data_IF_008551958984
#
_entry.id   IF_008551958984
#
_cell.length_a   1.000
_cell.length_b   1.000
_cell.length_c   1.000
_cell.angle_alpha   90.00
_cell.angle_beta   90.00
_cell.angle_gamma   90.00
#
_symmetry.space_group_name_H-M   'P 1'
#
loop_
_entity.id
_entity.type
_entity.pdbx_description
1 polymer ?
#
# COMPACT_ATOMS: atom_id res chain seq x y z
N UNK A 1 -63.27 -16.75 68.40
CA UNK A 1 -62.80 -17.02 67.13
C UNK A 1 -62.64 -16.00 66.09
N UNK A 2 -61.91 -15.06 65.27
CA UNK A 2 -61.82 -14.17 64.60
C UNK A 2 -61.35 -14.69 63.32
N UNK A 3 -61.67 -14.91 62.46
CA UNK A 3 -61.01 -14.96 60.98
C UNK A 3 -60.76 -13.85 60.15
N UNK A 4 -59.22 -13.39 60.30
CA UNK A 4 -59.16 -12.64 58.98
C UNK A 4 -59.07 -12.77 57.59
N UNK A 5 -59.63 -12.31 57.11
CA UNK A 5 -59.70 -12.31 55.48
C UNK A 5 -58.84 -11.16 54.99
N UNK A 6 -57.59 -11.86 54.16
CA UNK A 6 -56.75 -11.06 53.25
C UNK A 6 -57.39 -10.33 52.58
N UNK A 7 -56.87 -9.15 51.89
CA UNK A 7 -57.61 -8.83 50.85
C UNK A 7 -56.18 -8.96 49.53
N UNK A 8 -56.74 -9.89 48.38
CA UNK A 8 -56.05 -10.10 47.17
C UNK A 8 -55.62 -8.74 46.09
N UNK A 9 -54.58 -8.22 46.29
CA UNK A 9 -54.09 -7.55 45.00
C UNK A 9 -53.82 -7.79 43.65
N UNK A 10 -54.77 -6.97 42.57
CA UNK A 10 -54.85 -7.61 41.65
C UNK A 10 -53.71 -6.37 41.04
N UNK A 11 -52.13 -7.47 40.07
CA UNK A 11 -51.25 -6.49 39.73
C UNK A 11 -51.80 -6.33 38.61
N UNK A 12 -52.22 -5.62 37.50
CA UNK A 12 -52.28 -5.23 36.17
C UNK A 12 -51.10 -4.71 35.62
N UNK A 13 -50.34 -5.77 34.67
CA UNK A 13 -49.14 -5.77 34.05
C UNK A 13 -49.23 -5.22 33.07
N UNK A 14 -48.73 -3.41 32.58
CA UNK A 14 -48.78 -2.98 31.16
C UNK A 14 -47.63 -3.50 30.58
N UNK A 15 -48.13 -4.12 29.51
CA UNK A 15 -47.45 -4.53 28.26
C UNK A 15 -46.68 -2.95 28.11
N UNK A 16 -45.60 -3.07 28.06
CA UNK A 16 -45.02 -1.87 26.99
C UNK A 16 -44.39 -2.53 25.79
N UNK A 17 -44.70 -2.41 24.87
CA UNK A 17 -44.35 -2.29 23.36
C UNK A 17 -43.31 -1.54 23.28
N UNK A 18 -41.82 -1.69 23.49
CA UNK A 18 -40.73 -1.35 22.53
C UNK A 18 -40.54 -1.64 21.38
N UNK A 19 -41.36 -0.78 20.42
CA UNK A 19 -40.74 -0.67 18.94
C UNK A 19 -39.68 -0.49 18.90
N UNK A 20 -38.76 -1.50 18.44
CA UNK A 20 -37.59 -1.41 17.91
C UNK A 20 -37.24 -0.30 16.73
N UNK A 21 -37.12 0.12 16.42
CA UNK A 21 -36.49 1.04 15.45
C UNK A 21 -35.58 0.50 14.56
N UNK A 22 -35.79 -0.21 13.54
CA UNK A 22 -34.41 -0.34 12.77
C UNK A 22 -33.87 0.78 12.04
N UNK A 23 -33.01 0.93 12.62
CA UNK A 23 -31.73 2.34 12.30
C UNK A 23 -31.31 1.13 11.04
N UNK A 24 -31.50 2.00 9.94
CA UNK A 24 -30.99 1.80 8.70
C UNK A 24 -29.41 1.81 8.97
N UNK A 25 -28.96 1.12 9.01
CA UNK A 25 -27.51 1.39 8.99
C UNK A 25 -26.95 2.26 7.67
N UNK A 26 -26.30 3.39 7.62
CA UNK A 26 -26.29 3.97 6.40
C UNK A 26 -25.41 3.25 5.39
N UNK A 27 -25.20 2.35 4.75
CA UNK A 27 -24.04 1.91 3.84
C UNK A 27 -23.01 2.95 3.83
N UNK A 28 -21.74 2.25 4.03
CA UNK A 28 -20.48 2.85 3.99
C UNK A 28 -20.04 3.19 2.87
N UNK A 29 -20.04 4.40 2.30
CA UNK A 29 -20.02 5.06 0.98
C UNK A 29 -18.78 4.77 0.56
N UNK A 30 -17.86 4.08 1.05
CA UNK A 30 -16.80 3.37 0.75
C UNK A 30 -17.25 2.06 -0.39
N UNK A 31 -18.56 1.43 0.18
CA UNK A 31 -18.47 0.38 -0.50
C UNK A 31 -19.36 0.74 -1.87
N UNK A 32 -20.02 1.49 -1.91
CA UNK A 32 -20.59 2.03 -3.71
C UNK A 32 -19.29 2.52 -4.74
N UNK A 33 -18.02 3.00 -4.57
CA UNK A 33 -17.22 2.97 -5.25
C UNK A 33 -16.72 2.19 -6.34
N UNK A 34 -16.66 2.50 -7.84
CA UNK A 34 -16.69 1.69 -9.26
C UNK A 34 -15.06 2.06 -9.79
N UNK A 35 -14.58 2.47 -8.84
CA UNK A 35 -12.69 2.33 -9.15
C UNK A 35 -11.68 3.36 -8.08
N UNK A 36 -10.47 3.04 -8.62
CA UNK A 36 -9.95 4.23 -7.83
C UNK A 36 -9.19 4.61 -8.53
N UNK A 37 -8.35 5.91 -8.00
CA UNK A 37 -7.18 6.76 -8.50
C UNK A 37 -5.90 5.89 -8.49
N UNK A 38 -5.19 5.09 -9.88
CA UNK A 38 -3.78 4.34 -10.11
C UNK A 38 -3.03 5.50 -9.88
N UNK A 39 -3.12 7.24 -10.21
CA UNK A 39 -2.44 8.00 -10.81
C UNK A 39 -2.46 9.41 -11.04
N UNK A 40 -1.98 10.35 -9.98
CA UNK A 40 -1.97 11.10 -10.89
C UNK A 40 -1.10 12.08 -10.55
N UNK A 41 -1.36 13.45 -11.76
CA UNK A 41 0.01 14.57 -11.69
C UNK A 41 -0.92 16.11 -11.36
N UNK A 42 0.07 16.42 -10.31
CA UNK A 42 -1.08 17.84 -10.46
C UNK A 42 0.35 19.06 -10.96
N UNK A 43 -0.18 19.59 -11.84
CA UNK A 43 0.61 21.09 -12.58
C UNK A 43 0.78 21.82 -11.50
N UNK A 44 0.13 22.22 -10.38
CA UNK A 44 0.37 23.03 -8.97
C UNK A 44 -0.52 22.68 -7.99
N UNK A 45 0.30 22.12 -6.95
CA UNK A 45 -1.26 22.03 -5.98
C UNK A 45 -1.57 20.95 -5.96
N UNK A 46 -2.79 20.77 -5.33
CA UNK A 46 -3.81 19.67 -4.58
C UNK A 46 -5.13 20.11 -5.21
N UNK A 47 -5.43 18.83 -5.88
CA UNK A 47 -7.01 19.11 -6.30
C UNK A 47 -7.85 17.76 -6.24
N UNK A 48 -8.97 18.33 -6.09
CA UNK A 48 -10.61 17.91 -5.67
C UNK A 48 -11.09 17.16 -6.46
N UNK A 49 -11.52 15.75 -6.07
CA UNK A 49 -13.27 15.20 -6.92
C UNK A 49 -14.18 15.68 -6.08
N UNK A 50 -15.16 15.96 -6.29
CA UNK A 50 -17.07 16.33 -6.11
C UNK A 50 -17.69 15.30 -6.17
N UNK A 51 -17.77 14.93 -4.55
CA UNK A 51 -18.74 13.64 -4.61
C UNK A 51 -20.03 13.79 -4.66
N UNK A 52 -20.55 12.80 -5.44
CA UNK A 52 -21.95 12.78 -5.76
C UNK A 52 -22.61 11.78 -4.74
N UNK A 53 -23.78 12.42 -4.75
CA UNK A 53 -24.75 13.23 -4.91
C UNK A 53 -24.79 15.00 -4.11
N UNK A 54 -23.76 14.32 -3.14
CA UNK A 54 -23.65 15.88 -1.98
C UNK A 54 -23.00 16.39 -2.40
N UNK A 55 -22.18 16.59 -3.26
CA UNK A 55 -21.04 18.03 -3.24
C UNK A 55 -19.90 18.02 -2.52
N UNK A 56 -19.76 16.84 -1.68
CA UNK A 56 -18.56 17.18 -0.72
C UNK A 56 -17.51 17.09 -1.61
N UNK A 57 -16.09 17.74 -1.75
CA UNK A 57 -15.18 18.09 -1.81
C UNK A 57 -13.98 16.71 -1.22
N UNK A 58 -13.22 16.06 -2.28
CA UNK A 58 -12.83 14.96 -1.84
C UNK A 58 -11.33 15.14 -2.42
N UNK A 59 -10.11 15.29 -1.46
CA UNK A 59 -9.13 15.33 -2.08
C UNK A 59 -8.51 13.78 -2.93
N UNK A 60 -7.70 14.49 -4.44
CA UNK A 60 -7.60 13.46 -5.01
C UNK A 60 -6.08 12.80 -4.80
N UNK A 61 -5.78 11.28 -4.39
CA UNK A 61 -4.78 11.23 -3.89
C UNK A 61 -4.34 9.53 -4.46
N UNK A 62 -3.76 8.80 -4.74
CA UNK A 62 -3.17 7.46 -4.95
C UNK A 62 -4.19 6.63 -3.93
N UNK A 63 -5.07 5.80 -4.44
CA UNK A 63 -6.16 4.83 -3.87
C UNK A 63 -7.31 5.42 -3.38
N UNK A 64 -7.36 6.61 -3.78
CA UNK A 64 -8.49 7.40 -3.43
C UNK A 64 -9.94 6.37 -4.21
N UNK A 65 -11.08 5.96 -3.50
CA UNK A 65 -11.95 5.75 -4.19
C UNK A 65 -12.78 6.42 -4.73
N UNK A 66 -13.20 6.76 -6.25
CA UNK A 66 -14.07 7.08 -6.82
C UNK A 66 -15.57 6.61 -6.61
N UNK A 67 -16.64 7.06 -7.02
CA UNK A 67 -18.19 6.69 -7.42
C UNK A 67 -18.36 7.02 -8.68
N UNK A 68 -19.78 6.64 -9.16
CA UNK A 68 -20.25 6.79 -9.96
C UNK A 68 -21.16 8.17 -9.77
N UNK A 69 -20.36 9.00 -10.90
CA UNK A 69 -21.14 10.37 -10.94
C UNK A 69 -20.02 11.41 -10.42
N UNK A 70 -19.07 10.95 -9.52
CA UNK A 70 -17.92 11.85 -8.71
C UNK A 70 -17.87 12.73 -10.30
N UNK A 71 -17.13 14.00 -9.80
CA UNK A 71 -16.86 15.06 -10.98
C UNK A 71 -15.74 15.27 -10.38
N UNK A 72 -14.93 15.24 -11.22
CA UNK A 72 -13.57 15.54 -11.36
C UNK A 72 -12.98 16.79 -12.36
N UNK A 73 -12.59 18.20 -11.59
CA UNK A 73 -11.93 19.24 -12.20
C UNK A 73 -10.77 19.52 -12.47
N UNK A 74 -10.18 18.82 -13.75
CA UNK A 74 -8.63 19.15 -13.35
C UNK A 74 -8.09 20.32 -14.33
N UNK A 75 -7.17 21.55 -13.49
CA UNK A 75 -6.50 22.45 -14.25
C UNK A 75 -5.64 22.16 -15.09
N UNK A 76 -4.82 22.77 -16.35
CA UNK A 76 -4.32 22.41 -17.25
C UNK A 76 -2.69 22.23 -16.53
N UNK A 77 -2.36 21.03 -17.44
CA UNK A 77 -1.46 20.03 -16.92
C UNK A 77 -1.39 19.18 -15.27
N UNK A 78 -2.68 19.18 -15.01
CA UNK A 78 -2.93 18.14 -14.69
C UNK A 78 -3.20 16.78 -15.26
N UNK A 79 -2.81 15.95 -14.59
CA UNK A 79 -3.76 14.18 -14.80
C UNK A 79 -4.12 13.52 -13.86
N UNK A 80 -4.82 12.90 -14.29
CA UNK A 80 -5.52 11.52 -13.77
C UNK A 80 -5.64 10.30 -14.23
N UNK A 81 -5.13 9.29 -13.86
CA UNK A 81 -5.51 7.97 -14.07
C UNK A 81 -6.48 6.69 -13.19
N UNK A 82 -7.84 6.87 -13.42
CA UNK A 82 -8.50 5.68 -12.90
C UNK A 82 -8.75 4.50 -13.38
N UNK A 83 -8.86 3.49 -12.55
CA UNK A 83 -8.82 2.10 -12.61
C UNK A 83 -10.11 1.73 -11.94
N UNK A 84 -11.23 1.34 -12.85
CA UNK A 84 -12.38 1.18 -12.57
C UNK A 84 -12.51 -0.78 -11.98
N UNK A 85 -13.29 -0.69 -11.37
CA UNK A 85 -13.36 -2.51 -10.99
C UNK A 85 -13.56 -3.56 -11.90
N UNK A 86 -13.98 -3.49 -13.35
CA UNK A 86 -13.93 -3.78 -14.20
C UNK A 86 -12.47 -4.24 -14.95
N UNK A 87 -11.50 -3.69 -14.77
CA UNK A 87 -10.41 -3.36 -15.26
C UNK A 87 -10.07 -2.31 -16.20
N UNK A 88 -10.96 -1.98 -16.29
CA UNK A 88 -10.51 -0.99 -17.47
C UNK A 88 -9.77 0.72 -16.68
N UNK A 89 -9.31 1.02 -17.55
CA UNK A 89 -8.44 2.07 -17.17
C UNK A 89 -8.78 3.70 -18.07
N UNK A 90 -8.97 4.35 -17.22
CA UNK A 90 -9.43 5.89 -17.88
C UNK A 90 -8.21 6.97 -17.66
N UNK A 91 -7.84 7.70 -18.74
CA UNK A 91 -6.60 8.67 -18.53
C UNK A 91 -7.80 10.19 -18.34
N UNK A 92 -7.76 11.00 -17.68
CA UNK A 92 -7.86 12.37 -17.82
C UNK A 92 -7.08 13.21 -17.73
N UNK A 93 -6.92 14.56 -18.72
CA UNK A 93 -6.23 15.21 -18.99
C UNK A 93 -6.77 17.04 -19.00
N UNK A 94 -6.51 17.49 -18.14
CA UNK A 94 -6.58 18.96 -17.31
C UNK A 94 -6.56 19.79 -18.74
N UNK A 95 -7.02 21.15 -18.93
CA UNK A 95 -8.09 21.52 -18.23
C UNK A 95 -8.94 21.15 -18.98
N UNK A 96 -10.23 20.37 -17.85
CA UNK A 96 -11.31 20.08 -18.19
C UNK A 96 -12.49 19.20 -16.72
N UNK A 97 -13.55 19.43 -16.99
CA UNK A 97 -14.28 18.59 -16.29
C UNK A 97 -14.58 17.37 -16.41
N UNK A 98 -14.67 16.58 -15.97
CA UNK A 98 -14.98 14.65 -16.32
C UNK A 98 -16.15 14.14 -14.77
N UNK A 99 -16.48 13.43 -15.70
CA UNK A 99 -17.89 12.54 -14.43
C UNK A 99 -17.20 11.16 -14.88
N UNK A 100 -16.64 10.46 -13.34
CA UNK A 100 -16.82 9.11 -13.52
C UNK A 100 -17.81 8.36 -14.07
N UNK A 101 -17.97 7.10 -14.31
CA UNK A 101 -18.48 6.83 -15.51
C UNK A 101 -19.19 5.60 -14.48
N UNK A 102 -20.09 5.38 -14.64
CA UNK A 102 -20.53 3.96 -13.66
C UNK A 102 -20.16 2.46 -13.77
N UNK A 103 -19.82 1.88 -13.08
CA UNK A 103 -19.32 0.93 -13.06
C UNK A 103 -19.69 -0.37 -11.87
N UNK A 104 -19.27 -1.73 -11.67
CA UNK A 104 -19.56 -2.45 -10.80
C UNK A 104 -19.04 -2.42 -9.30
N UNK A 105 -19.80 -1.86 -8.35
CA UNK A 105 -19.56 -1.97 -6.76
C UNK A 105 -17.83 -2.33 -6.57
N UNK A 106 -16.98 -1.58 -6.09
CA UNK A 106 -15.81 -2.64 -5.49
C UNK A 106 -16.02 -3.24 -4.04
N UNK A 107 -17.48 -3.15 -3.22
CA UNK A 107 -17.57 -3.41 -2.40
C UNK A 107 -16.63 -3.48 -1.13
N UNK A 108 -15.97 -4.65 -0.50
CA UNK A 108 -15.10 -4.68 0.51
C UNK A 108 -13.59 -4.05 0.29
N UNK A 109 -12.65 -4.24 -0.91
CA UNK A 109 -12.03 -3.74 -1.83
C UNK A 109 -11.93 -2.84 -1.49
N UNK A 110 -13.07 -1.68 -1.53
CA UNK A 110 -12.40 -0.24 -1.37
C UNK A 110 -12.33 0.07 -0.05
N UNK A 111 -12.62 -0.50 1.46
CA UNK A 111 -11.67 -0.30 2.29
C UNK A 111 -10.52 -0.65 2.07
N UNK A 112 -9.86 -1.72 1.74
CA UNK A 112 -8.04 -1.63 1.54
C UNK A 112 -8.00 -1.40 0.91
N UNK A 113 -8.06 -0.75 -0.65
CA UNK A 113 -7.52 -0.02 -1.05
C UNK A 113 -7.37 1.33 -1.09
N UNK A 114 -8.17 1.82 -0.25
CA UNK A 114 -8.28 3.22 0.69
C UNK A 114 -7.36 3.41 1.66
N UNK A 115 -7.14 2.50 2.15
CA UNK A 115 -6.04 2.01 3.54
C UNK A 115 -4.95 1.68 2.84
N UNK A 116 -4.86 1.53 1.75
CA UNK A 116 -3.38 1.49 0.63
C UNK A 116 -3.36 3.05 0.24
N UNK A 117 -4.18 3.68 -0.22
CA UNK A 117 -3.69 5.28 -0.15
C UNK A 117 -3.10 5.85 1.11
N UNK A 118 -3.37 5.46 2.10
CA UNK A 118 -2.81 6.31 3.21
C UNK A 118 -1.72 5.61 3.79
N UNK A 119 -1.66 4.32 3.33
CA UNK A 119 0.34 4.22 3.59
C UNK A 119 1.25 4.89 2.50
N UNK A 120 0.52 5.09 1.46
CA UNK A 120 1.16 6.32 0.57
C UNK A 120 1.55 7.28 1.44
N UNK A 121 0.70 7.81 1.50
CA UNK A 121 0.62 9.47 1.95
C UNK A 121 1.40 9.26 3.27
N UNK A 122 0.70 8.49 4.44
CA UNK A 122 2.00 8.69 5.60
C UNK A 122 3.66 8.39 5.54
N UNK A 123 3.65 7.57 5.03
CA UNK A 123 4.66 7.29 3.93
C UNK A 123 5.62 8.90 3.56
N UNK A 124 4.95 8.82 2.80
CA UNK A 124 4.88 10.69 2.43
C UNK A 124 5.28 11.58 3.06
N UNK A 125 4.72 11.78 3.92
CA UNK A 125 4.94 12.75 5.01
C UNK A 125 5.89 12.73 5.89
N UNK A 126 6.48 11.67 6.29
CA UNK A 126 8.28 11.22 6.95
C UNK A 126 8.85 11.42 6.23
N UNK A 127 8.74 11.14 4.86
CA UNK A 127 10.25 11.87 3.76
C UNK A 127 10.22 13.02 3.73
N UNK A 128 9.45 14.29 3.94
CA UNK A 128 9.52 15.43 3.76
C UNK A 128 10.96 16.23 3.61
N UNK A 129 11.75 15.67 4.35
CA UNK A 129 13.28 15.78 4.58
C UNK A 129 13.65 15.54 3.26
N UNK A 130 14.09 16.27 2.29
CA UNK A 130 15.01 16.08 0.71
C UNK A 130 15.54 14.61 0.50
N UNK A 131 15.08 13.93 -0.21
CA UNK A 131 16.34 13.27 -0.70
C UNK A 131 16.44 13.12 -1.93
N UNK A 132 17.71 14.19 -1.48
CA UNK A 132 18.91 13.95 -3.09
C UNK A 132 19.20 13.06 -3.47
N UNK A 133 18.71 12.71 -4.51
CA UNK A 133 19.49 11.62 -5.50
C UNK A 133 20.84 11.57 -5.00
N UNK A 134 21.46 10.55 -4.25
CA UNK A 134 22.96 10.24 -3.62
C UNK A 134 23.85 10.07 -4.23
N UNK A 135 24.22 10.69 -5.97
CA UNK A 135 25.07 10.34 -6.61
C UNK A 135 25.77 11.59 -6.56
N UNK A 136 25.32 12.97 -6.28
CA UNK A 136 25.50 14.06 -6.15
C UNK A 136 27.13 14.62 -5.64
N UNK A 137 27.04 13.84 -4.01
CA UNK A 137 27.97 13.63 -2.71
C UNK A 137 28.84 13.13 -2.78
N UNK A 138 29.01 11.96 -3.80
CA UNK A 138 30.12 11.09 -3.37
C UNK A 138 31.67 11.84 -4.12
N UNK A 139 32.79 11.98 -2.68
CA UNK A 139 33.77 12.35 -3.73
C UNK A 139 33.85 13.59 -3.74
N UNK A 140 33.12 14.66 -3.36
CA UNK A 140 32.96 15.69 -3.07
C UNK A 140 33.58 16.09 -1.69
N UNK A 141 34.57 16.96 -1.11
CA UNK A 141 35.12 17.25 -0.21
C UNK A 141 34.23 18.25 1.13
N UNK A 142 33.65 17.66 1.95
CA UNK A 142 32.97 18.77 2.58
C UNK A 142 31.34 18.05 2.76
N UNK A 143 30.87 17.58 1.70
CA UNK A 143 29.56 17.07 1.62
C UNK A 143 29.18 15.51 2.86
N UNK A 144 28.41 15.49 3.26
CA UNK A 144 27.96 14.45 4.40
C UNK A 144 26.94 13.59 3.38
N UNK A 145 27.90 12.33 3.37
CA UNK A 145 27.13 11.04 2.79
C UNK A 145 26.38 10.78 3.50
N UNK A 146 24.67 10.58 3.09
CA UNK A 146 23.57 10.15 3.82
C UNK A 146 23.93 8.66 4.06
N UNK A 147 23.53 8.00 5.03
CA UNK A 147 23.76 6.73 5.49
C UNK A 147 22.81 6.15 4.15
N UNK A 148 23.34 4.47 4.25
CA UNK A 148 22.19 3.88 2.99
C UNK A 148 21.03 3.32 4.05
N UNK A 149 20.05 3.43 2.83
CA UNK A 149 18.40 3.46 3.80
C UNK A 149 18.18 2.08 2.56
N UNK A 150 17.41 1.29 2.91
CA UNK A 150 16.13 0.49 2.14
C UNK A 150 14.95 0.53 2.70
N UNK A 151 14.13 0.87 2.19
CA UNK A 151 12.96 1.16 2.70
C UNK A 151 11.98 -0.22 2.46
N UNK A 152 12.02 -1.16 1.59
CA UNK A 152 11.77 -2.41 1.40
C UNK A 152 11.97 -3.31 2.13
N UNK A 153 13.22 -3.33 3.47
CA UNK A 153 13.93 -3.82 4.25
C UNK A 153 13.78 -3.63 5.65
N UNK A 154 13.05 -2.04 5.60
CA UNK A 154 13.05 -1.28 6.78
C UNK A 154 12.33 -2.37 8.25
N UNK A 155 12.70 -2.12 9.37
CA UNK A 155 12.39 -3.29 10.07
C UNK A 155 12.45 -4.64 10.29
N UNK A 156 13.31 -5.35 9.39
CA UNK A 156 13.56 -6.82 8.75
C UNK A 156 12.28 -7.08 7.57
N UNK A 157 12.62 -8.01 7.05
CA UNK A 157 11.52 -8.76 6.02
C UNK A 157 11.34 -9.87 6.09
N UNK A 158 10.07 -10.74 5.49
CA UNK A 158 9.22 -11.47 5.59
C UNK A 158 9.29 -11.70 4.27
N UNK A 159 9.75 -13.17 3.64
CA UNK A 159 9.40 -14.01 2.23
C UNK A 159 9.09 -15.45 2.40
N UNK A 160 8.39 -15.50 1.37
CA UNK A 160 7.81 -17.52 1.44
C UNK A 160 9.10 -17.37 0.58
N UNK A 161 9.75 -18.89 1.56
CA UNK A 161 10.95 -19.66 1.25
C UNK A 161 10.76 -20.59 -0.37
N UNK A 162 11.87 -20.51 -0.74
CA UNK A 162 12.08 -21.39 -2.34
C UNK A 162 12.81 -20.41 -2.93
N UNK A 163 13.18 -20.77 -4.25
CA UNK A 163 13.63 -19.60 -5.64
C UNK A 163 12.96 -18.18 -5.12
N UNK A 164 13.72 -17.11 -5.16
CA UNK A 164 13.22 -16.05 -4.92
C UNK A 164 14.14 -14.90 -5.34
N UNK A 165 13.33 -13.95 -6.25
CA UNK A 165 13.71 -12.60 -6.95
C UNK A 165 13.87 -11.40 -5.79
N UNK A 166 14.79 -11.09 -5.07
CA UNK A 166 15.04 -9.94 -4.43
C UNK A 166 15.14 -8.72 -4.94
N UNK A 167 13.93 -7.63 -5.60
CA UNK A 167 13.66 -6.72 -5.30
C UNK A 167 14.33 -5.62 -4.39
N UNK A 168 15.82 -4.89 -4.58
CA UNK A 168 15.89 -3.79 -3.64
C UNK A 168 16.32 -2.37 -4.05
N UNK A 169 15.99 -1.42 -3.55
CA UNK A 169 16.74 -0.26 -3.93
C UNK A 169 17.37 0.58 -2.70
N UNK A 170 17.82 1.41 -2.73
CA UNK A 170 18.62 1.97 -2.10
C UNK A 170 18.54 3.62 -1.78
N UNK A 171 18.87 4.30 -0.88
CA UNK A 171 19.10 5.73 -0.88
C UNK A 171 20.48 5.70 -0.15
N UNK A 172 21.27 7.11 -0.19
CA UNK A 172 22.38 7.15 1.04
C UNK A 172 23.76 6.18 -0.14
N UNK A 173 25.06 6.15 0.40
CA UNK A 173 25.79 5.58 0.11
C UNK A 173 26.47 6.47 -1.00
N UNK A 174 27.72 5.52 -1.27
CA UNK A 174 28.60 5.97 -2.70
C UNK A 174 28.72 4.86 -3.42
N UNK A 175 28.49 4.33 -4.57
CA UNK A 175 28.77 3.85 -5.86
C UNK A 175 30.69 3.61 -5.75
N UNK A 176 30.74 2.32 -5.98
CA UNK A 176 29.98 1.14 -6.19
C UNK A 176 29.54 0.05 -4.78
N UNK A 177 28.24 -0.41 -4.96
CA UNK A 177 27.97 -1.37 -4.07
C UNK A 177 28.21 -2.15 -3.94
N UNK A 178 27.82 -3.41 -2.70
CA UNK A 178 28.20 -4.68 -2.56
C UNK A 178 26.89 -5.41 -2.18
N UNK A 179 25.85 -6.22 -2.90
CA UNK A 179 24.83 -6.62 -2.11
C UNK A 179 24.88 -8.14 -1.60
N UNK A 180 24.75 -8.71 -0.69
CA UNK A 180 25.21 -10.02 0.13
C UNK A 180 24.09 -10.30 0.69
N UNK A 181 23.91 -11.86 0.86
CA UNK A 181 22.83 -12.00 1.25
C UNK A 181 23.52 -13.65 1.78
N UNK A 182 23.46 -13.25 3.37
CA UNK A 182 24.12 -14.48 4.17
C UNK A 182 22.98 -15.20 5.15
N UNK A 183 22.78 -16.84 5.13
CA UNK A 183 22.70 -17.03 5.74
C UNK A 183 22.86 -17.38 7.33
N UNK A 184 22.38 -17.53 8.34
CA UNK A 184 22.48 -17.96 9.82
C UNK A 184 23.74 -18.71 10.16
N UNK A 185 24.79 -17.91 10.79
CA UNK A 185 25.96 -18.40 10.67
C UNK A 185 27.18 -17.31 9.28
N UNK A 186 26.71 -16.22 9.45
CA UNK A 186 27.24 -15.73 8.22
C UNK A 186 27.91 -16.14 6.79
N UNK A 187 27.36 -17.57 6.92
CA UNK A 187 27.57 -18.39 5.38
C UNK A 187 27.16 -17.34 3.92
N UNK A 188 27.93 -17.13 3.03
CA UNK A 188 27.53 -16.55 1.83
C UNK A 188 26.42 -17.48 0.58
N UNK A 189 25.38 -16.63 0.80
CA UNK A 189 24.04 -17.41 -0.34
C UNK A 189 24.52 -16.59 -1.61
N UNK A 190 24.65 -15.57 -1.52
CA UNK A 190 24.61 -14.77 -3.11
C UNK A 190 25.16 -13.37 -2.99
N UNK A 191 25.46 -12.97 -3.80
CA UNK A 191 26.61 -11.40 -4.11
C UNK A 191 26.66 -10.89 -5.30
N UNK A 192 26.59 -9.54 -5.33
CA UNK A 192 26.31 -8.81 -6.18
C UNK A 192 27.31 -7.80 -6.07
N UNK A 193 28.19 -7.04 -7.22
CA UNK A 193 28.40 -5.71 -6.95
C UNK A 193 27.77 -4.54 -8.20
N UNK A 194 27.00 -3.53 -7.35
CA UNK A 194 26.12 -2.76 -8.33
C UNK A 194 26.63 -1.66 -8.30
N UNK A 195 26.56 -0.96 -9.58
CA UNK A 195 26.77 0.67 -9.72
C UNK A 195 25.93 1.92 -9.50
N UNK A 196 24.53 1.12 -9.80
CA UNK A 196 23.21 1.81 -9.48
C UNK A 196 22.68 1.89 -7.88
N UNK A 197 21.81 2.56 -7.74
CA UNK A 197 21.03 2.58 -6.53
C UNK A 197 19.78 1.32 -6.44
N UNK A 198 20.02 0.10 -7.40
CA UNK A 198 18.86 -0.60 -7.20
C UNK A 198 19.39 -1.95 -7.51
N UNK A 199 18.63 -2.95 -7.45
CA UNK A 199 19.13 -4.21 -8.48
C UNK A 199 17.83 -4.79 -8.15
N UNK A 200 17.78 -6.27 -8.69
CA UNK A 200 16.97 -7.18 -8.51
C UNK A 200 17.77 -8.54 -8.66
N UNK A 201 18.22 -8.91 -7.20
CA UNK A 201 19.11 -10.39 -7.19
C UNK A 201 17.85 -11.94 -7.65
N UNK A 202 18.56 -12.21 -9.08
CA UNK A 202 17.16 -13.79 -9.38
C UNK A 202 17.90 -14.57 -9.18
N UNK A 203 16.88 -15.33 -8.74
CA UNK A 203 16.76 -16.72 -8.37
C UNK A 203 17.34 -16.99 -6.92
N UNK A 204 17.35 -16.14 -5.94
CA UNK A 204 18.14 -16.59 -4.60
C UNK A 204 17.55 -17.59 -3.84
N UNK A 205 18.34 -18.57 -3.73
CA UNK A 205 17.80 -19.66 -2.97
C UNK A 205 17.46 -19.80 -1.57
N UNK A 206 16.51 -19.21 -1.04
CA UNK A 206 16.22 -19.24 0.08
C UNK A 206 15.40 -20.39 0.60
N UNK A 207 15.84 -21.22 1.46
CA UNK A 207 15.26 -22.26 2.26
C UNK A 207 14.63 -21.10 3.43
N UNK A 208 13.86 -22.42 4.32
CA UNK A 208 13.04 -21.71 5.14
C UNK A 208 14.45 -21.34 6.53
N UNK A 209 14.08 -20.12 6.82
CA UNK A 209 15.07 -20.13 7.99
C UNK A 209 15.32 -18.07 8.08
N UNK A 210 16.54 -17.57 8.62
CA UNK A 210 16.97 -16.40 8.57
C UNK A 210 18.18 -16.25 7.77
N UNK A 211 18.24 -14.87 7.19
CA UNK A 211 18.89 -15.08 6.30
C UNK A 211 19.44 -13.41 6.90
N UNK A 212 20.43 -12.73 6.63
CA UNK A 212 21.23 -11.27 6.65
C UNK A 212 21.09 -10.43 5.17
N UNK A 213 20.06 -9.38 4.94
CA UNK A 213 20.82 -8.75 3.52
C UNK A 213 21.76 -7.42 3.86
N UNK A 214 22.84 -7.61 3.08
CA UNK A 214 23.94 -6.69 3.56
C UNK A 214 23.94 -5.64 2.48
N UNK A 215 23.66 -4.05 2.92
CA UNK A 215 24.52 -3.32 1.33
C UNK A 215 25.63 -2.70 1.90
N UNK A 216 26.66 -2.72 1.01
CA UNK A 216 27.75 -1.75 1.35
C UNK A 216 28.19 -1.21 0.17
N UNK A 217 28.54 -0.05 0.75
CA UNK A 217 29.00 1.32 -0.33
C UNK A 217 30.78 0.77 -0.61
N UNK A 218 31.56 1.59 -1.43
CA UNK A 218 32.84 1.97 -1.68
C UNK A 218 33.70 1.92 -0.18
N UNK A 219 32.93 3.09 0.17
CA UNK A 219 33.27 3.76 1.74
C UNK A 219 33.14 2.39 2.86
N UNK A 220 32.92 1.51 3.04
CA UNK A 220 32.59 0.78 3.75
C UNK A 220 31.54 0.71 4.83
N UNK A 221 30.59 2.18 4.60
CA UNK A 221 29.24 1.76 4.79
C UNK A 221 28.36 1.05 4.76
N UNK A 222 27.48 0.50 5.78
CA UNK A 222 26.59 -0.99 6.08
C UNK A 222 25.49 -0.42 5.93
N UNK A 223 24.22 -1.18 5.56
CA UNK A 223 22.88 -1.15 5.77
C UNK A 223 22.76 -2.47 5.94
N UNK A 224 22.41 -3.41 7.43
CA UNK A 224 22.26 -4.80 7.48
C UNK A 224 20.70 -4.69 7.43
N UNK A 225 19.73 -5.90 7.29
CA UNK A 225 18.39 -6.12 7.77
C UNK A 225 18.21 -7.70 7.94
N UNK A 226 17.70 -8.14 8.84
CA UNK A 226 17.04 -9.78 8.61
C UNK A 226 15.66 -9.48 7.90
N UNK A 227 16.44 -10.97 7.18
CA UNK A 227 15.40 -11.91 6.00
C UNK A 227 15.14 -13.05 6.37
N UNK A 228 13.58 -13.32 7.03
CA UNK A 228 13.03 -14.21 7.14
C UNK A 228 12.67 -14.73 6.41
N UNK A 229 13.05 -16.22 5.43
CA UNK A 229 12.50 -17.45 4.31
C UNK A 229 11.43 -18.02 5.53
N UNK A 230 9.81 -17.44 5.52
CA UNK A 230 9.15 -18.60 6.10
C UNK A 230 8.56 -20.04 5.16
N UNK A 231 8.17 -20.81 5.86
CA UNK A 231 7.27 -21.84 4.66
C UNK A 231 6.41 -21.65 4.28
N UNK A 232 5.17 -20.56 4.77
CA UNK A 232 4.31 -20.10 4.41
C UNK A 232 3.93 -18.88 4.64
N UNK A 233 3.30 -18.03 4.02
CA UNK A 233 2.86 -16.75 4.34
C UNK A 233 1.84 -16.35 5.08
N UNK A 234 1.23 -15.07 5.58
CA UNK A 234 0.00 -15.44 6.43
C UNK A 234 -1.11 -15.04 5.07
N UNK A 235 -2.09 -15.91 6.04
CA UNK A 235 -3.24 -16.77 5.28
C UNK A 235 -4.65 -15.22 5.20
N UNK A 236 -4.36 -15.25 3.39
CA UNK A 236 -5.62 -13.68 3.35
C UNK A 236 -6.63 -13.99 3.92
N UNK A 237 -7.55 -13.30 3.50
CA UNK A 237 -8.96 -13.10 4.36
C UNK A 237 -9.56 -14.19 3.10
N UNK A 238 -10.57 -14.43 3.47
CA UNK A 238 -10.86 -15.91 2.08
C UNK A 238 -11.94 -15.01 0.77
N UNK A 239 -12.30 -13.60 1.06
CA UNK A 239 -13.27 -12.84 0.42
C UNK A 239 -11.87 -12.33 -0.83
N UNK A 240 -10.60 -11.55 0.08
CA UNK A 240 -9.59 -10.89 -0.61
C UNK A 240 -8.87 -12.37 -1.23
N UNK A 241 -8.89 -13.94 -1.25
CA UNK A 241 -8.15 -14.57 -1.68
C UNK A 241 -8.82 -14.44 -3.02
N UNK A 242 -10.40 -15.13 -3.30
CA UNK A 242 -11.19 -14.93 -4.21
C UNK A 242 -11.08 -14.45 -5.59
N UNK A 243 -10.46 -12.91 -4.75
CA UNK A 243 -10.54 -12.27 -5.86
C UNK A 243 -9.01 -11.86 -6.75
N UNK A 244 -9.11 -12.49 -8.06
CA UNK A 244 -8.10 -12.76 -9.19
C UNK A 244 -7.99 -11.61 -10.32
N UNK A 245 -8.65 -10.35 -9.82
CA UNK A 245 -8.81 -9.09 -10.61
C UNK A 245 -7.75 -8.47 -10.29
N UNK A 246 -6.98 -7.40 -11.09
CA UNK A 246 -5.81 -6.50 -11.30
C UNK A 246 -6.02 -5.54 -9.69
N UNK A 247 -7.06 -5.12 -8.97
CA UNK A 247 -7.42 -4.55 -8.02
C UNK A 247 -7.56 -5.43 -7.13
N UNK A 248 -7.96 -7.00 -7.19
CA UNK A 248 -8.02 -7.45 -5.96
C UNK A 248 -6.65 -8.28 -5.64
N UNK A 249 -5.77 -8.43 -6.68
CA UNK A 249 -4.25 -8.54 -6.58
C UNK A 249 -3.65 -7.65 -5.70
N UNK A 250 -3.82 -6.30 -6.04
CA UNK A 250 -3.52 -4.84 -5.78
C UNK A 250 -3.72 -4.99 -4.43
N UNK A 251 -5.15 -5.21 -3.69
CA UNK A 251 -5.71 -5.24 -2.31
C UNK A 251 -4.95 -6.32 -1.40
N UNK A 252 -4.91 -7.75 -2.28
CA UNK A 252 -3.97 -8.53 -1.90
C UNK A 252 -2.86 -8.04 -1.14
N UNK A 253 -2.31 -7.85 -2.15
CA UNK A 253 -0.56 -7.05 -1.85
C UNK A 253 -0.61 -5.84 -0.64
N UNK A 254 -1.45 -4.93 -0.73
CA UNK A 254 -1.75 -4.05 0.09
C UNK A 254 -2.27 -4.47 1.71
N UNK A 255 -3.13 -5.30 1.76
CA UNK A 255 -3.13 -5.84 2.60
C UNK A 255 -1.88 -7.16 3.14
N UNK A 256 -1.71 -7.70 2.70
CA UNK A 256 -0.05 -8.39 3.38
C UNK A 256 1.27 -7.49 3.49
N UNK A 257 1.01 -6.34 2.81
CA UNK A 257 2.42 -5.14 3.33
C UNK A 257 2.19 -4.58 4.54
N UNK A 258 1.26 -4.98 5.04
CA UNK A 258 0.49 -4.66 6.86
C UNK A 258 0.90 -5.51 7.50
N UNK A 259 0.91 -6.79 7.12
CA UNK A 259 0.97 -7.69 8.79
C UNK A 259 2.55 -7.49 9.03
N UNK A 260 2.77 -7.86 10.48
CA UNK A 260 3.42 -8.05 10.91
C UNK A 260 4.75 -7.04 10.90
N UNK A 261 4.30 -5.41 11.06
CA UNK A 261 4.28 -4.11 11.15
C UNK A 261 5.08 -3.86 10.05
N UNK A 262 4.54 -4.29 8.92
CA UNK A 262 5.37 -4.01 7.60
C UNK A 262 5.92 -5.39 6.90
N UNK A 263 6.80 -6.25 7.62
CA UNK A 263 7.81 -6.91 7.17
C UNK A 263 7.31 -7.68 6.01
N UNK A 264 6.22 -8.01 5.62
CA UNK A 264 6.12 -8.49 4.44
C UNK A 264 6.02 -7.70 2.95
N UNK A 265 6.40 -6.96 3.17
CA UNK A 265 6.84 -5.65 2.07
C UNK A 265 7.44 -6.42 1.02
N UNK A 266 7.70 -7.42 1.30
CA UNK A 266 9.36 -8.06 -0.62
C UNK A 266 8.07 -8.91 -0.47
N UNK A 267 7.11 -10.00 -0.30
CA UNK A 267 6.27 -10.79 -0.10
C UNK A 267 5.12 -9.96 -1.28
N UNK A 268 4.41 -9.35 -0.65
CA UNK A 268 3.48 -7.85 -1.64
C UNK A 268 4.11 -7.45 -2.53
N UNK A 269 5.48 -7.34 -2.63
CA UNK A 269 6.13 -6.60 -3.96
C UNK A 269 6.37 -7.88 -4.75
N UNK A 270 6.71 -9.00 -4.49
CA UNK A 270 6.55 -10.34 -5.61
C UNK A 270 5.28 -10.83 -5.98
N UNK A 271 3.52 -10.03 -5.47
CA UNK A 271 3.03 -10.56 -5.69
C UNK A 271 2.33 -9.56 -6.36
N UNK A 272 2.78 -8.16 -6.97
CA UNK A 272 2.53 -7.28 -7.42
C UNK A 272 2.96 -7.43 -8.92
N UNK A 273 4.40 -8.23 -8.74
CA UNK A 273 5.13 -7.68 -9.90
C UNK A 273 4.76 -8.44 -11.36
N UNK A 274 3.92 -9.70 -11.47
CA UNK A 274 3.14 -9.73 -12.71
C UNK A 274 2.32 -8.77 -13.18
N UNK A 275 1.50 -8.01 -12.05
CA UNK A 275 0.83 -6.79 -12.43
C UNK A 275 1.93 -5.45 -13.21
N UNK A 276 2.88 -5.50 -12.24
CA UNK A 276 3.99 -3.97 -12.80
C UNK A 276 4.31 -4.70 -14.13
N UNK A 277 4.54 -5.49 -14.55
CA UNK A 277 5.24 -6.38 -15.84
C UNK A 277 4.53 -5.90 -17.26
N UNK A 278 2.75 -5.85 -16.68
CA UNK A 278 1.65 -5.97 -17.60
C UNK A 278 1.38 -4.81 -17.59
N UNK A 279 1.81 -3.41 -17.25
CA UNK A 279 1.79 -2.23 -16.96
C UNK A 279 0.76 -1.44 -16.53
N UNK A 280 -0.22 -2.24 -15.34
CA UNK A 280 -1.12 -1.68 -14.13
C UNK A 280 -0.22 -0.54 -13.36
N UNK A 281 -1.37 0.28 -13.43
CA UNK A 281 -0.74 1.67 -13.11
C UNK A 281 -0.65 1.56 -11.89
N UNK A 282 -1.97 1.49 -11.28
CA UNK A 282 -1.77 1.11 -9.50
C UNK A 282 -0.83 -0.12 -8.58
N UNK A 283 -0.62 -0.93 -9.40
CA UNK A 283 0.63 -1.89 -8.90
C UNK A 283 1.83 -1.22 -8.94
N UNK A 284 2.10 -0.44 -10.17
CA UNK A 284 3.49 -0.24 -10.58
C UNK A 284 3.46 1.12 -9.73
N UNK A 285 2.90 1.80 -9.30
CA UNK A 285 2.86 3.04 -8.11
C UNK A 285 2.77 2.32 -7.10
N UNK A 286 2.13 1.49 -6.39
CA UNK A 286 1.90 0.82 -4.88
C UNK A 286 3.49 -0.50 -4.67
N UNK A 287 3.68 -0.66 -5.67
CA UNK A 287 5.13 -1.38 -5.91
C UNK A 287 6.42 -0.25 -5.63
N UNK A 288 6.57 0.81 -6.61
CA UNK A 288 7.77 2.04 -6.55
C UNK A 288 7.43 2.46 -5.19
N UNK A 289 6.24 2.48 -4.58
CA UNK A 289 5.85 2.91 -3.03
C UNK A 289 7.26 2.06 -1.92
N UNK A 290 6.50 0.77 -2.31
CA UNK A 290 6.76 -0.25 -1.22
C UNK A 290 8.50 -0.61 -1.73
N UNK A 291 8.87 -0.58 -2.93
CA UNK A 291 10.51 -0.83 -2.86
C UNK A 291 11.44 0.73 -2.60
N UNK A 292 10.64 2.30 -2.71
CA UNK A 292 11.89 3.07 -2.71
C UNK A 292 11.20 4.13 -1.31
N UNK A 293 10.20 2.96 -0.71
CA UNK A 293 9.19 4.22 0.40
C UNK A 293 8.96 5.39 -0.16
N UNK A 294 8.48 6.05 0.03
CA UNK A 294 7.19 7.73 -0.13
C UNK A 294 8.44 8.52 -0.50
N UNK A 295 9.37 8.27 -1.53
CA UNK A 295 10.39 9.38 -2.11
C UNK A 295 9.67 9.63 -3.62
N UNK A 296 9.51 11.09 -3.14
CA UNK A 296 9.32 12.09 -4.48
C UNK A 296 9.86 11.43 -5.51
N UNK A 297 8.85 11.42 -6.84
CA UNK A 297 9.51 11.26 -8.36
C UNK A 297 9.28 12.70 -8.49
N UNK A 298 10.74 13.75 -8.41
CA UNK A 298 10.97 14.70 -9.22
C UNK A 298 10.28 14.38 -10.49
#
# INVERSE_FOLDING_TARGET
>A
MRTSGKPRSIVLLALVATSSAVTASAADPSASGVGVVAEYRPASGRFNFTRAPKGEQVPVRIGSVVQSGDKLSLPAGASVLLQLSDGKVMAFNGPGAFVVPDGRPLGKLATIITSLGSMLDDEYRLSGTAASRGGESCGKDGVVVKPIAVPILAGGANIVAGERDLPLAWRGGCPPFVVKVLSGGDSLVYRESIAGWQVRLDDVPLAAGTYVVVVADSDGRQFKADLVAAKEGPALPTELAADNSSLGVTAQAAWLARQDEGRWRLESFERLRPLIRGGDALAGTFGDGLLWGSAQRD
#
